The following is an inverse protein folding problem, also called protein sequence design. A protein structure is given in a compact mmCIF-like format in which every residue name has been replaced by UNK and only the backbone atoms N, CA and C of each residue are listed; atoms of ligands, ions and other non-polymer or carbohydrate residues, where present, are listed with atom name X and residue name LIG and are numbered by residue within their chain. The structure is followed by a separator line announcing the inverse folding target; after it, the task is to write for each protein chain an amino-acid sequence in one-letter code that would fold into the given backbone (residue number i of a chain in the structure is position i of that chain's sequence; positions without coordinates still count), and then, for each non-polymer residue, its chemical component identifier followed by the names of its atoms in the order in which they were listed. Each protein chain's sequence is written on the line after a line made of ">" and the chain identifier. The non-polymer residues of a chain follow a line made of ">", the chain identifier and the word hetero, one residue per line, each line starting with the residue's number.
data_IF_467528252953
#
_entry.id   IF_467528252953
#
_cell.length_a   1.000
_cell.length_b   1.000
_cell.length_c   1.000
_cell.angle_alpha   90.00
_cell.angle_beta   90.00
_cell.angle_gamma   90.00
#
_symmetry.space_group_name_H-M   'P 1'
#
loop_
_entity.id
_entity.type
_entity.pdbx_description
1 polymer ?
#
# COMPACT_ATOMS: atom_id res chain seq x y z
N UNK A 1 31.23 25.44 3.14
CA UNK A 1 31.38 26.69 3.51
C UNK A 1 30.03 27.81 3.37
N UNK A 2 29.78 27.54 1.59
CA UNK A 2 28.84 28.07 0.58
C UNK A 2 27.39 27.77 1.12
N UNK A 3 27.13 26.27 1.21
CA UNK A 3 25.82 25.59 1.48
C UNK A 3 25.40 25.34 3.03
N UNK A 4 26.45 25.70 3.93
CA UNK A 4 26.45 26.89 5.76
C UNK A 4 25.84 27.98 5.64
N UNK A 5 26.09 28.81 4.48
CA UNK A 5 25.71 30.12 4.38
C UNK A 5 24.52 30.29 3.60
N UNK A 6 24.31 29.47 3.02
CA UNK A 6 22.64 29.03 2.09
C UNK A 6 21.72 28.97 3.15
N UNK A 7 22.13 27.92 4.03
CA UNK A 7 20.83 27.54 5.12
C UNK A 7 21.05 28.35 6.05
N UNK A 8 21.72 28.57 6.34
CA UNK A 8 22.22 30.05 7.73
C UNK A 8 21.67 31.26 7.08
N UNK A 9 21.57 31.22 5.43
CA UNK A 9 21.49 32.60 4.50
C UNK A 9 20.25 33.43 4.74
N UNK A 10 20.34 34.29 4.81
CA UNK A 10 19.02 35.38 4.78
C UNK A 10 17.90 35.46 3.49
N UNK A 11 18.39 34.79 3.01
CA UNK A 11 17.50 34.25 1.85
C UNK A 11 16.05 33.14 2.05
N UNK A 12 16.36 32.45 2.59
CA UNK A 12 15.45 30.72 2.72
C UNK A 12 14.89 31.40 4.38
N UNK A 13 15.65 31.77 5.38
CA UNK A 13 14.69 32.05 6.27
C UNK A 13 13.83 33.77 6.54
N UNK A 14 14.21 34.10 5.31
CA UNK A 14 13.07 35.34 5.18
C UNK A 14 12.22 34.82 4.42
N UNK A 15 11.94 34.20 3.60
CA UNK A 15 10.73 33.33 2.50
C UNK A 15 9.23 33.13 3.58
N UNK A 16 8.54 33.61 3.06
CA UNK A 16 6.81 33.49 3.23
C UNK A 16 6.78 31.49 2.90
N UNK A 17 7.78 30.84 2.14
CA UNK A 17 7.68 29.79 1.47
C UNK A 17 8.52 28.77 3.07
N UNK A 18 9.13 28.83 3.66
CA UNK A 18 9.79 28.30 4.52
C UNK A 18 8.74 28.08 5.81
N UNK A 19 8.39 29.49 5.90
CA UNK A 19 6.82 29.66 7.15
C UNK A 19 6.11 28.47 6.23
N UNK A 20 5.36 28.52 5.14
CA UNK A 20 4.54 27.66 4.77
C UNK A 20 4.62 26.61 5.18
N UNK A 21 5.88 25.77 4.51
CA UNK A 21 6.59 24.34 4.54
C UNK A 21 6.96 23.64 6.30
N UNK A 22 7.01 24.71 7.43
CA UNK A 22 7.03 24.50 8.42
C UNK A 22 5.42 24.01 9.24
N UNK A 23 4.42 24.38 8.40
CA UNK A 23 3.20 24.21 8.70
C UNK A 23 2.30 23.13 7.87
N UNK A 24 3.62 22.18 7.23
CA UNK A 24 2.71 21.48 6.84
C UNK A 24 2.68 20.20 7.62
N UNK A 25 1.29 19.38 8.28
CA UNK A 25 1.07 18.42 8.48
C UNK A 25 1.88 16.82 7.98
N UNK A 26 2.25 16.67 6.73
CA UNK A 26 3.31 16.15 6.48
C UNK A 26 4.41 15.78 6.61
N UNK A 27 5.46 14.79 7.25
CA UNK A 27 6.97 15.30 6.96
C UNK A 27 7.75 15.79 5.61
N UNK A 28 8.10 16.93 5.90
CA UNK A 28 8.45 17.27 4.42
C UNK A 28 10.12 17.69 4.69
N UNK A 29 10.60 17.47 3.45
CA UNK A 29 12.36 17.62 3.72
C UNK A 29 12.79 18.79 2.51
N UNK A 30 13.95 19.33 2.13
CA UNK A 30 14.61 19.64 0.99
C UNK A 30 16.04 18.76 1.36
N UNK A 31 16.17 19.01 -0.65
CA UNK A 31 17.43 18.58 -0.71
C UNK A 31 18.15 19.45 -1.53
N UNK A 32 19.61 19.19 -1.67
CA UNK A 32 20.72 19.53 -2.68
C UNK A 32 21.08 18.32 -3.47
N UNK A 33 21.00 17.88 -4.32
CA UNK A 33 20.94 16.36 -4.18
C UNK A 33 20.94 15.51 -3.86
N UNK A 34 21.89 15.08 -3.31
CA UNK A 34 21.22 13.71 -2.35
C UNK A 34 21.71 14.39 -0.40
N UNK A 35 21.81 15.67 -0.12
CA UNK A 35 22.05 15.56 0.60
C UNK A 35 21.09 16.85 1.41
N UNK A 36 20.68 16.68 2.78
CA UNK A 36 19.38 17.26 3.30
C UNK A 36 19.58 18.45 3.87
N UNK A 37 19.54 19.54 3.35
CA UNK A 37 19.03 20.98 3.34
C UNK A 37 18.92 21.68 5.09
N UNK A 38 17.01 21.06 4.50
CA UNK A 38 16.61 21.34 5.58
C UNK A 38 15.07 20.08 5.92
N UNK A 39 14.40 20.24 7.44
CA UNK A 39 13.17 19.55 6.94
C UNK A 39 12.51 19.89 8.39
N UNK A 40 10.99 19.87 8.02
CA UNK A 40 9.80 20.18 9.57
C UNK A 40 10.22 19.55 10.64
N UNK A 41 9.40 20.16 11.57
CA UNK A 41 9.10 19.23 12.75
C UNK A 41 8.50 17.59 12.77
N UNK A 42 7.61 17.97 11.79
CA UNK A 42 6.93 16.72 11.10
C UNK A 42 8.11 15.14 11.41
N UNK A 43 8.87 15.90 9.91
CA UNK A 43 10.03 14.99 9.02
C UNK A 43 10.60 14.44 10.71
N UNK A 44 11.06 15.21 11.38
CA UNK A 44 12.20 15.57 12.77
C UNK A 44 11.53 14.54 13.67
N UNK A 45 10.31 14.58 14.08
CA UNK A 45 9.65 13.94 15.03
C UNK A 45 9.24 12.43 14.22
N UNK A 46 8.96 12.16 13.40
CA UNK A 46 8.44 10.82 12.83
C UNK A 46 9.64 10.21 12.58
N UNK A 47 10.33 10.72 11.85
CA UNK A 47 11.81 10.04 10.92
C UNK A 47 12.75 9.85 12.01
N UNK A 48 13.23 10.70 12.19
CA UNK A 48 14.39 10.86 12.86
C UNK A 48 14.45 10.64 14.43
N UNK A 49 13.38 10.23 15.32
CA UNK A 49 13.57 9.76 16.58
C UNK A 49 13.81 11.52 17.34
N UNK A 50 14.01 12.73 16.62
CA UNK A 50 14.54 13.70 17.31
C UNK A 50 16.38 13.88 16.90
N UNK A 51 16.90 12.99 15.99
CA UNK A 51 17.95 13.28 15.71
C UNK A 51 18.33 14.31 14.63
N UNK A 52 19.07 14.85 14.33
CA UNK A 52 19.48 16.58 13.56
C UNK A 52 20.51 15.54 12.63
N UNK A 53 19.83 15.39 11.46
CA UNK A 53 20.68 15.13 10.25
C UNK A 53 20.40 16.40 8.92
N UNK A 54 20.81 17.33 9.21
CA UNK A 54 20.99 18.51 8.32
C UNK A 54 22.58 17.85 8.07
N UNK A 55 23.06 18.17 6.54
CA UNK A 55 23.56 17.79 5.99
C UNK A 55 24.15 16.83 5.74
N UNK A 56 23.21 15.82 6.15
CA UNK A 56 23.47 14.31 5.86
C UNK A 56 23.06 14.02 4.55
N UNK A 57 23.72 12.90 4.07
CA UNK A 57 22.68 11.97 2.95
C UNK A 57 21.40 11.26 3.45
N UNK A 58 20.56 11.81 2.25
CA UNK A 58 18.72 11.69 2.88
C UNK A 58 19.16 10.01 2.85
N UNK A 59 19.36 9.12 2.00
CA UNK A 59 19.50 7.59 2.48
C UNK A 59 19.55 6.88 3.92
N UNK A 60 20.34 7.91 4.67
CA UNK A 60 20.38 7.33 5.91
C UNK A 60 19.42 7.55 6.53
N UNK A 61 18.47 8.16 6.86
CA UNK A 61 16.98 8.60 7.01
C UNK A 61 16.00 7.74 6.06
N UNK A 62 16.25 7.84 4.63
CA UNK A 62 14.80 6.57 4.31
C UNK A 62 15.94 6.08 3.28
N UNK A 63 16.55 4.69 3.41
CA UNK A 63 16.93 3.60 2.72
C UNK A 63 16.57 3.28 1.49
N UNK A 64 17.08 3.14 0.30
CA UNK A 64 16.19 2.72 -0.80
C UNK A 64 15.26 4.09 -1.68
N UNK A 65 15.54 4.73 -1.46
CA UNK A 65 15.07 6.48 -1.67
C UNK A 65 15.58 6.56 -3.16
N UNK A 66 14.35 6.41 -3.80
CA UNK A 66 15.11 6.62 -5.80
C UNK A 66 14.03 8.16 -5.90
N UNK A 67 15.08 8.95 -6.06
CA UNK A 67 14.79 10.48 -6.46
C UNK A 67 13.74 10.76 -8.04
N UNK A 68 13.87 9.26 -8.97
CA UNK A 68 13.78 9.75 -9.86
C UNK A 68 11.92 8.78 -9.84
N UNK A 69 11.97 7.38 -8.68
CA UNK A 69 10.91 6.55 -8.85
C UNK A 69 9.35 8.05 -8.06
N UNK A 70 10.57 8.68 -7.03
CA UNK A 70 9.33 10.13 -6.43
C UNK A 70 8.85 11.20 -6.79
N UNK A 71 9.36 11.23 -8.37
CA UNK A 71 8.80 11.95 -9.08
C UNK A 71 7.58 11.66 -10.10
N UNK A 72 7.15 10.33 -10.10
CA UNK A 72 6.12 9.73 -10.59
C UNK A 72 4.77 10.16 -10.09
N UNK A 73 3.64 10.60 -10.28
CA UNK A 73 2.54 10.46 -10.12
C UNK A 73 1.94 9.67 -8.68
N UNK A 74 2.33 8.20 -8.75
CA UNK A 74 2.39 7.43 -7.64
C UNK A 74 3.16 7.31 -6.60
N UNK A 75 4.37 8.02 -6.28
CA UNK A 75 5.83 8.33 -5.89
C UNK A 75 6.29 7.13 -5.61
N UNK A 76 7.50 7.05 -4.83
CA UNK A 76 7.99 5.62 -3.87
C UNK A 76 7.01 5.25 -2.89
N UNK A 77 7.06 4.21 -3.14
CA UNK A 77 6.65 3.63 -1.19
C UNK A 77 7.49 2.80 -0.75
N UNK A 78 8.21 3.42 0.34
CA UNK A 78 8.83 2.64 1.26
C UNK A 78 8.65 1.95 2.66
N UNK A 79 8.91 1.21 2.88
CA UNK A 79 8.84 0.54 4.24
C UNK A 79 9.87 1.21 5.12
N UNK A 80 9.32 1.75 6.36
CA UNK A 80 10.36 2.45 7.30
C UNK A 80 9.64 1.44 8.98
N UNK A 81 10.71 1.75 9.86
CA UNK A 81 10.72 0.76 11.04
C UNK A 81 8.98 0.90 11.12
N UNK A 82 8.36 2.03 11.61
CA UNK A 82 7.23 2.66 11.95
C UNK A 82 6.19 2.17 10.85
N UNK A 83 6.01 1.96 9.53
CA UNK A 83 5.13 1.13 8.57
C UNK A 83 5.69 2.01 7.23
N UNK A 84 4.22 1.80 6.40
CA UNK A 84 4.62 2.16 4.84
C UNK A 84 4.32 3.92 4.31
N UNK A 85 5.27 4.08 3.59
CA UNK A 85 5.31 5.67 3.40
C UNK A 85 5.23 6.06 1.94
N UNK A 86 4.10 6.70 1.29
CA UNK A 86 4.60 7.05 0.19
C UNK A 86 5.69 8.70 0.14
N UNK A 87 6.19 8.25 -0.26
CA UNK A 87 7.64 9.35 -1.05
C UNK A 87 7.16 10.42 -2.03
N UNK A 88 7.34 11.67 -2.27
CA UNK A 88 6.93 11.93 -3.56
C UNK A 88 7.85 13.50 -3.59
N UNK A 89 8.56 13.75 -4.42
CA UNK A 89 9.58 14.64 -4.70
C UNK A 89 8.99 15.60 -5.84
N UNK A 90 9.56 17.07 -5.61
CA UNK A 90 9.02 18.40 -6.57
C UNK A 90 10.29 19.24 -6.67
N UNK A 91 10.62 19.83 -7.77
CA UNK A 91 11.80 19.92 -8.01
C UNK A 91 11.60 21.40 -7.52
N UNK A 92 12.34 22.17 -6.87
CA UNK A 92 11.72 23.85 -6.39
C UNK A 92 13.39 24.52 -6.93
N UNK A 93 12.79 26.13 -7.42
CA UNK A 93 14.16 26.93 -7.88
C UNK A 93 14.88 27.09 -6.90
N UNK A 94 16.10 26.93 -6.51
CA UNK A 94 17.14 27.29 -5.23
C UNK A 94 18.17 28.65 -5.86
N UNK A 95 17.78 29.20 -6.85
CA UNK A 95 19.22 30.22 -7.25
C UNK A 95 19.86 29.55 -8.16
N UNK A 96 20.96 29.25 -7.86
CA UNK A 96 21.80 28.86 -8.76
C UNK A 96 21.66 27.55 -9.02
N UNK A 97 21.43 26.60 -8.12
CA UNK A 97 21.10 25.06 -7.91
C UNK A 97 19.43 24.74 -7.80
N UNK A 98 18.38 23.54 -8.61
CA UNK A 98 17.35 22.92 -8.48
C UNK A 98 18.02 22.46 -7.16
N UNK A 99 16.74 22.49 -6.10
CA UNK A 99 16.14 21.70 -4.92
C UNK A 99 15.54 20.58 -5.38
N UNK A 100 15.27 19.56 -4.36
CA UNK A 100 14.52 18.76 -4.26
C UNK A 100 13.76 18.68 -3.13
N UNK A 101 12.37 18.83 -2.94
CA UNK A 101 11.13 18.62 -2.28
C UNK A 101 10.80 17.80 -2.01
N UNK A 102 10.96 16.89 -1.14
CA UNK A 102 10.32 15.35 -0.55
C UNK A 102 9.17 15.95 0.41
N UNK A 103 7.92 15.28 -0.24
CA UNK A 103 6.74 15.46 0.76
C UNK A 103 6.72 13.97 0.95
N UNK A 104 6.26 13.17 2.57
CA UNK A 104 5.84 11.79 2.84
C UNK A 104 4.59 11.71 3.30
N UNK A 105 3.71 10.62 3.10
CA UNK A 105 2.40 10.53 3.18
C UNK A 105 2.51 8.93 4.21
N UNK A 106 2.31 9.18 5.32
CA UNK A 106 2.06 7.81 5.88
C UNK A 106 0.32 6.63 5.35
N UNK A 107 0.84 5.82 5.12
CA UNK A 107 -0.11 4.15 4.67
C UNK A 107 -0.78 3.58 5.03
N UNK A 108 0.37 3.63 6.33
CA UNK A 108 -0.04 2.21 7.57
C UNK A 108 -1.45 1.84 7.49
N UNK A 109 -2.05 2.96 7.91
CA UNK A 109 -3.19 2.39 8.09
C UNK A 109 -4.19 2.26 7.38
N UNK A 110 -4.49 2.87 5.81
CA UNK A 110 -4.84 2.56 4.98
C UNK A 110 -4.61 1.05 4.02
N UNK A 111 -3.65 1.08 3.91
CA UNK A 111 -2.70 -0.51 3.78
C UNK A 111 -3.40 -1.61 4.46
N UNK A 112 -3.74 -1.60 5.63
CA UNK A 112 -3.48 -2.60 7.11
C UNK A 112 -5.09 -2.82 6.25
N UNK A 113 -6.22 -1.54 6.11
CA UNK A 113 -7.60 -1.58 5.44
C UNK A 113 -7.59 -2.41 4.78
N UNK A 114 -6.88 -2.29 3.30
CA UNK A 114 -7.17 -2.72 2.28
C UNK A 114 -6.66 -4.10 2.42
N UNK A 115 -5.67 -4.38 3.09
CA UNK A 115 -5.46 -6.23 3.81
C UNK A 115 -6.16 -6.39 4.47
N UNK A 116 -6.99 -6.31 5.25
CA UNK A 116 -8.20 -6.65 5.82
C UNK A 116 -9.68 -6.71 4.96
N UNK A 117 -9.46 -5.66 4.17
CA UNK A 117 -10.83 -6.07 3.35
C UNK A 117 -10.49 -7.07 2.30
N UNK A 118 -9.51 -7.08 1.67
CA UNK A 118 -8.68 -8.26 0.26
C UNK A 118 -9.19 -9.63 1.13
N UNK A 119 -8.88 -9.41 2.34
CA UNK A 119 -9.24 -10.74 3.11
C UNK A 119 -10.21 -11.59 3.66
N UNK A 120 -10.92 -10.03 3.64
CA UNK A 120 -12.45 -10.57 4.35
C UNK A 120 -13.45 -10.79 2.86
N UNK A 121 -13.20 -10.67 1.77
CA UNK A 121 -13.55 -10.84 0.97
C UNK A 121 -14.51 -11.91 0.40
N UNK A 122 -15.90 -11.83 0.78
CA UNK A 122 -16.43 -13.35 0.00
C UNK A 122 -15.96 -13.89 -0.90
N UNK A 123 -15.38 -15.26 -1.30
CA UNK A 123 -15.38 -15.68 -2.58
C UNK A 123 -16.48 -16.75 -2.94
N UNK A 124 -17.07 -16.78 -3.84
CA UNK A 124 -18.56 -17.66 -4.58
C UNK A 124 -17.60 -18.15 -5.41
N UNK A 125 -17.89 -19.73 -5.48
CA UNK A 125 -17.71 -20.98 -6.34
C UNK A 125 -18.96 -21.29 -7.22
N UNK A 126 -19.39 -21.32 -8.19
CA UNK A 126 -20.33 -21.93 -9.15
C UNK A 126 -19.66 -23.13 -9.56
N UNK A 127 -20.60 -24.45 -9.47
CA UNK A 127 -20.14 -25.53 -9.59
C UNK A 127 -21.16 -25.71 -10.17
N UNK A 128 -20.88 -26.67 -11.98
CA UNK A 128 -21.61 -26.88 -12.89
C UNK A 128 -21.50 -28.45 -12.84
N UNK A 129 -22.26 -29.37 -12.48
CA UNK A 129 -22.35 -31.09 -13.08
C UNK A 129 -22.67 -31.04 -14.87
N UNK A 130 -21.63 -31.10 -15.65
CA UNK A 130 -21.91 -31.65 -16.80
C UNK A 130 -23.25 -32.99 -16.69
N UNK A 131 -23.76 -33.14 -18.33
CA UNK A 131 -24.61 -34.25 -18.54
C UNK A 131 -25.15 -34.53 -17.47
N UNK A 132 -25.77 -33.74 -16.04
CA UNK A 132 -26.40 -33.84 -15.24
C UNK A 132 -27.75 -34.53 -15.17
N UNK A 133 -28.43 -34.05 -16.31
CA UNK A 133 -29.79 -34.73 -17.10
C UNK A 133 -29.91 -36.06 -17.61
N UNK A 134 -28.59 -36.38 -18.32
CA UNK A 134 -28.39 -37.41 -19.11
C UNK A 134 -28.00 -38.64 -18.15
N UNK A 135 -27.34 -38.44 -17.15
CA UNK A 135 -26.68 -39.49 -16.12
C UNK A 135 -28.00 -39.87 -15.31
N UNK A 136 -28.86 -38.34 -14.76
CA UNK A 136 -29.92 -39.01 -13.67
C UNK A 136 -31.30 -39.05 -14.29
N UNK A 137 -31.33 -39.38 -15.39
CA UNK A 137 -32.58 -39.18 -16.05
C UNK A 137 -33.00 -40.95 -16.07
N UNK A 138 -32.44 -41.90 -16.35
CA UNK A 138 -32.82 -42.93 -16.21
C UNK A 138 -32.42 -44.05 -14.93
N UNK A 139 -31.72 -43.15 -14.07
CA UNK A 139 -31.53 -43.61 -12.69
C UNK A 139 -32.71 -44.35 -11.64
N UNK A 140 -32.68 -45.03 -10.75
CA UNK A 140 -33.47 -45.69 -9.70
C UNK A 140 -32.91 -44.51 -8.86
N UNK A 141 -34.18 -44.22 -7.72
CA UNK A 141 -34.45 -43.25 -6.68
C UNK A 141 -32.75 -43.45 -6.28
N UNK A 142 -32.75 -44.40 -5.34
CA UNK A 142 -31.85 -45.16 -4.50
C UNK A 142 -30.59 -44.95 -4.91
N UNK A 143 -30.41 -45.22 -6.08
CA UNK A 143 -28.75 -44.91 -6.78
C UNK A 143 -28.34 -43.06 -7.26
N UNK A 144 -29.42 -42.62 -7.66
CA UNK A 144 -29.63 -40.94 -7.59
C UNK A 144 -29.09 -40.80 -6.10
N UNK A 145 -29.98 -40.96 -4.85
CA UNK A 145 -29.69 -40.57 -4.10
C UNK A 145 -27.99 -40.65 -3.30
N UNK A 146 -27.49 -42.00 -3.72
CA UNK A 146 -25.81 -42.31 -3.51
C UNK A 146 -24.96 -40.97 -4.34
N UNK A 147 -25.49 -41.18 -4.98
CA UNK A 147 -24.64 -40.15 -6.50
C UNK A 147 -24.43 -39.00 -5.88
N UNK A 148 -25.88 -38.35 -5.73
CA UNK A 148 -26.18 -37.27 -5.03
C UNK A 148 -25.16 -36.42 -4.05
N UNK A 149 -25.17 -37.66 -3.27
CA UNK A 149 -24.62 -37.80 -1.71
C UNK A 149 -23.15 -37.75 -1.90
N UNK A 150 -22.48 -38.33 -2.52
CA UNK A 150 -21.41 -38.58 -2.80
C UNK A 150 -20.50 -37.06 -4.17
N UNK A 151 -21.17 -36.79 -4.51
CA UNK A 151 -21.27 -35.55 -5.13
C UNK A 151 -21.36 -34.51 -4.31
N UNK A 152 -21.90 -34.28 -3.20
CA UNK A 152 -21.98 -32.89 -2.05
C UNK A 152 -20.64 -33.50 -1.06
N UNK A 153 -20.62 -34.51 -0.32
CA UNK A 153 -19.58 -34.40 -0.40
C UNK A 153 -18.21 -34.10 -0.73
N UNK A 154 -18.02 -34.75 -2.24
CA UNK A 154 -16.66 -33.82 -3.14
C UNK A 154 -16.81 -32.56 -3.38
N UNK A 155 -17.92 -31.66 -3.27
CA UNK A 155 -17.90 -29.86 -3.27
C UNK A 155 -17.77 -29.80 -1.97
N UNK A 156 -18.35 -30.37 -1.08
CA UNK A 156 -17.99 -29.39 0.16
C UNK A 156 -16.40 -29.80 1.27
N UNK A 157 -15.54 -30.94 0.52
CA UNK A 157 -14.14 -31.54 0.55
C UNK A 157 -13.79 -30.01 0.10
N UNK A 158 -13.38 -29.52 -1.27
CA UNK A 158 -13.27 -28.30 -2.26
C UNK A 158 -13.58 -27.36 -1.73
N UNK A 159 -14.69 -27.15 -1.23
CA UNK A 159 -14.61 -25.82 -0.42
C UNK A 159 -14.06 -25.46 1.17
N UNK A 160 -13.58 -26.57 1.57
CA UNK A 160 -12.68 -26.57 3.00
C UNK A 160 -13.91 -26.56 4.03
N UNK A 161 -12.84 -27.68 4.98
CA UNK A 161 -14.02 -27.75 6.02
C UNK A 161 -14.33 -26.90 7.51
N UNK A 162 -14.56 -25.32 6.90
CA UNK A 162 -14.15 -24.59 8.03
C UNK A 162 -14.99 -23.20 8.22
N UNK A 163 -15.68 -23.01 7.24
CA UNK A 163 -16.13 -21.55 6.66
C UNK A 163 -17.49 -21.02 5.51
N UNK A 164 -17.04 -22.03 4.76
CA UNK A 164 -18.27 -22.10 3.73
C UNK A 164 -18.82 -23.02 3.34
N UNK A 165 -19.77 -22.41 3.34
CA UNK A 165 -21.06 -23.03 2.73
C UNK A 165 -21.55 -23.83 1.32
N UNK A 166 -21.79 -24.85 0.97
CA UNK A 166 -22.08 -25.37 -0.25
C UNK A 166 -23.71 -25.11 -0.28
N UNK A 167 -24.46 -24.82 -1.40
CA UNK A 167 -26.02 -24.65 -1.53
C UNK A 167 -26.52 -25.14 -3.16
N UNK A 168 -27.29 -26.05 -3.43
CA UNK A 168 -27.74 -26.96 -4.64
C UNK A 168 -28.89 -25.54 -4.98
N UNK A 169 -28.73 -24.98 -5.70
CA UNK A 169 -29.82 -23.93 -6.74
C UNK A 169 -30.50 -24.47 -7.82
N UNK A 170 -29.72 -25.55 -8.49
CA UNK A 170 -31.28 -25.98 -9.24
C UNK A 170 -30.25 -27.66 -9.95
N UNK A 171 -30.77 -28.29 -10.31
CA UNK A 171 -30.21 -29.53 -10.98
C UNK A 171 -28.94 -29.59 -11.50
N UNK A 172 -28.12 -30.12 -10.88
CA UNK A 172 -26.65 -29.79 -11.43
C UNK A 172 -25.79 -28.13 -11.50
N UNK A 173 -26.64 -27.66 -10.65
CA UNK A 173 -26.14 -26.56 -9.83
C UNK A 173 -25.67 -26.12 -8.76
N UNK A 174 -24.32 -25.67 -8.49
CA UNK A 174 -24.44 -25.25 -6.37
C UNK A 174 -23.39 -24.14 -6.76
N UNK A 175 -23.59 -23.69 -5.72
CA UNK A 175 -22.57 -22.24 -5.40
C UNK A 175 -22.32 -22.59 -3.80
N UNK A 176 -21.35 -22.44 -3.68
CA UNK A 176 -20.42 -22.48 -2.75
C UNK A 176 -19.62 -21.38 -2.52
N UNK A 177 -19.53 -21.02 -1.20
CA UNK A 177 -18.40 -19.61 -0.51
C UNK A 177 -17.93 -19.93 0.46
#
# INVERSE_FOLDING_TARGET
>A
RWLSRWVRGDNFEKSKTKFSLEQLSQPTALLSGETVLWYNEQFRARLLGGQDMLTSRVQKVLPGLDLQQCRTQQGQLLTLADGFWSVHSSTVPGGAECMTLLVLNEETALRRIEAEYKASRPGYLVFLVDGYDDVFGDMLDSERARLLEGINRILEDMIGRGSGFLRRVASGRYIGG
#
